data_IF_801965618637
#
_entry.id   IF_801965618637
#
_cell.length_a   1.000
_cell.length_b   1.000
_cell.length_c   1.000
_cell.angle_alpha   90.00
_cell.angle_beta   90.00
_cell.angle_gamma   90.00
#
_symmetry.space_group_name_H-M   'P 1'
#
loop_
_entity.id
_entity.type
_entity.pdbx_description
1 polymer ?
#
# COMPACT_ATOMS: atom_id res chain seq x y z
N UNK A 1 -0.98 6.10 -3.98
CA UNK A 1 -0.32 5.60 -5.12
C UNK A 1 -0.94 4.31 -6.21
N UNK A 2 -0.79 3.30 -5.82
CA UNK A 2 -1.56 2.24 -6.26
C UNK A 2 -2.75 1.89 -6.95
N UNK A 3 -3.62 2.50 -6.17
CA UNK A 3 -5.00 3.26 -6.78
C UNK A 3 -4.89 3.59 -8.27
N UNK A 4 -4.20 4.78 -8.48
CA UNK A 4 -3.72 5.42 -9.26
C UNK A 4 -3.48 4.66 -10.27
N UNK A 5 -2.14 3.79 -10.00
CA UNK A 5 -1.03 3.33 -10.98
C UNK A 5 -1.45 1.63 -11.51
N UNK A 6 -2.69 1.20 -10.58
CA UNK A 6 -3.06 0.18 -11.01
C UNK A 6 -4.78 0.22 -10.62
N UNK A 7 -5.70 0.99 -11.51
CA UNK A 7 -6.66 1.20 -11.14
C UNK A 7 -7.66 -0.37 -11.90
N UNK A 8 -8.61 -0.22 -10.85
CA UNK A 8 -9.49 -1.38 -11.10
C UNK A 8 -8.71 -2.84 -10.25
N UNK A 9 -7.50 -2.66 -9.93
CA UNK A 9 -7.03 -3.68 -9.39
C UNK A 9 -7.84 -4.65 -7.92
N UNK A 10 -7.44 -5.37 -7.78
CA UNK A 10 -7.60 -6.01 -6.26
C UNK A 10 -6.46 -6.27 -6.07
N UNK A 11 -6.27 -5.99 -4.39
CA UNK A 11 -5.18 -5.79 -3.63
C UNK A 11 -5.52 -6.91 -2.25
N UNK A 12 -4.44 -7.41 -1.50
CA UNK A 12 -4.65 -8.06 -0.41
C UNK A 12 -4.11 -7.14 0.77
N UNK A 13 -5.10 -7.20 1.90
CA UNK A 13 -4.26 -6.75 3.36
C UNK A 13 -3.91 -8.18 4.30
N UNK A 14 -3.06 -8.75 4.77
CA UNK A 14 -2.63 -9.66 5.51
C UNK A 14 -2.13 -9.60 7.00
N UNK A 15 -2.67 -10.04 7.59
CA UNK A 15 -2.22 -9.86 9.25
C UNK A 15 -2.23 -11.48 9.72
N UNK A 16 -1.27 -11.12 11.04
CA UNK A 16 -2.11 -12.82 11.82
C UNK A 16 -3.05 -13.11 11.99
N UNK A 17 -3.71 -12.20 12.71
CA UNK A 17 -5.02 -12.76 12.56
C UNK A 17 -5.89 -11.32 12.43
N UNK A 18 -7.30 -12.32 11.88
CA UNK A 18 -8.28 -10.90 11.07
C UNK A 18 -9.05 -9.81 12.31
N UNK A 19 -8.57 -10.32 13.60
CA UNK A 19 -9.26 -9.39 15.21
C UNK A 19 -8.02 -8.39 14.85
N UNK A 20 -6.77 -8.64 14.38
CA UNK A 20 -5.40 -7.94 14.21
C UNK A 20 -5.63 -6.80 12.93
N UNK A 21 -6.09 -7.24 12.17
CA UNK A 21 -6.54 -6.96 10.68
C UNK A 21 -7.14 -5.96 10.70
N UNK A 22 -8.62 -6.00 11.61
CA UNK A 22 -10.06 -5.21 11.88
C UNK A 22 -9.41 -4.35 12.65
N UNK A 23 -9.06 -4.50 13.92
CA UNK A 23 -8.56 -3.60 14.73
C UNK A 23 -7.34 -2.53 14.18
N UNK A 24 -6.17 -2.73 13.96
CA UNK A 24 -5.15 -1.68 13.62
C UNK A 24 -4.66 -1.10 12.11
N UNK A 25 -5.21 -2.77 11.09
CA UNK A 25 -4.95 -1.93 9.60
C UNK A 25 -5.84 -1.29 9.03
N UNK A 26 -7.04 -1.52 9.74
CA UNK A 26 -8.40 -0.85 8.60
C UNK A 26 -8.60 0.80 9.32
N UNK A 27 -8.63 0.99 10.49
CA UNK A 27 -8.41 2.02 10.97
C UNK A 27 -7.24 2.82 10.32
N UNK A 28 -6.38 2.38 10.80
CA UNK A 28 -4.99 3.03 10.24
C UNK A 28 -5.09 3.49 8.63
N UNK A 29 -5.50 2.50 7.98
CA UNK A 29 -5.36 3.02 6.57
C UNK A 29 -6.87 4.05 6.04
N UNK A 30 -7.80 3.75 6.58
CA UNK A 30 -9.30 4.84 6.69
C UNK A 30 -8.82 5.75 6.97
N UNK A 31 -8.09 6.54 8.39
CA UNK A 31 -7.77 7.72 8.91
C UNK A 31 -6.16 8.57 7.88
N UNK A 32 -5.29 7.18 7.17
CA UNK A 32 -4.49 7.78 6.39
C UNK A 32 -5.09 8.36 4.75
N UNK A 33 -5.87 7.93 4.89
CA UNK A 33 -7.02 8.02 3.66
C UNK A 33 -7.55 9.50 3.73
N UNK A 34 -8.42 9.99 4.72
CA UNK A 34 -9.24 10.97 5.26
C UNK A 34 -8.18 11.58 5.70
N UNK A 35 -7.11 11.91 5.95
CA UNK A 35 -6.07 13.17 6.18
C UNK A 35 -5.65 13.40 4.80
N UNK A 36 -5.89 12.68 3.77
CA UNK A 36 -5.32 12.94 2.06
C UNK A 36 -6.77 13.30 1.56
N UNK A 37 -7.64 13.89 2.38
CA UNK A 37 -9.00 14.15 1.15
C UNK A 37 -10.06 13.06 1.23
N UNK A 38 -9.63 11.93 1.16
CA UNK A 38 -10.90 11.06 0.92
C UNK A 38 -11.92 10.89 1.75
N UNK A 39 -13.08 10.84 1.47
CA UNK A 39 -14.41 10.43 2.27
C UNK A 39 -14.72 9.49 2.10
N UNK A 40 -15.45 8.74 2.64
CA UNK A 40 -16.60 7.45 3.05
C UNK A 40 -17.63 7.77 1.93
N UNK A 41 -17.89 6.82 1.32
CA UNK A 41 -19.36 6.95 0.47
C UNK A 41 -19.17 8.05 -1.30
N UNK A 42 -17.59 8.18 -0.90
CA UNK A 42 -17.31 9.66 -2.28
C UNK A 42 -16.31 8.86 -2.65
N UNK A 43 -15.61 8.64 -1.92
CA UNK A 43 -14.05 8.15 -2.67
C UNK A 43 -13.49 6.41 -2.11
N UNK A 44 -14.34 6.11 -1.13
CA UNK A 44 -14.43 4.64 -0.57
C UNK A 44 -15.48 4.12 0.11
N UNK A 45 -15.87 3.02 -0.19
CA UNK A 45 -16.76 2.53 0.81
C UNK A 45 -16.37 1.42 1.54
N UNK A 46 -16.47 0.37 2.65
CA UNK A 46 -16.13 -0.63 3.29
C UNK A 46 -17.47 -1.45 3.63
N UNK A 47 -16.96 -2.29 3.80
CA UNK A 47 -18.08 -3.77 3.87
C UNK A 47 -19.67 -3.63 3.21
N UNK A 48 -19.62 -2.96 2.26
CA UNK A 48 -20.69 -2.54 1.57
C UNK A 48 -20.49 -2.58 -0.16
N UNK A 49 -21.50 -2.66 -0.82
CA UNK A 49 -21.70 -2.41 -2.39
C UNK A 49 -21.02 -0.91 -2.91
N UNK A 50 -20.27 -1.07 -3.64
CA UNK A 50 -19.81 0.47 -4.32
C UNK A 50 -20.92 0.87 -4.84
N UNK A 51 -21.37 2.74 -4.77
CA UNK A 51 -22.18 3.13 -5.16
C UNK A 51 -21.90 3.00 -6.64
N UNK A 52 -23.02 3.31 -7.50
CA UNK A 52 -23.01 3.48 -8.84
C UNK A 52 -22.32 3.91 -9.57
N UNK A 53 -21.72 5.51 -9.01
CA UNK A 53 -20.41 5.81 -9.60
C UNK A 53 -19.13 5.74 -9.55
N UNK A 54 -19.06 4.56 -8.88
CA UNK A 54 -17.67 3.47 -8.72
C UNK A 54 -17.28 3.11 -9.94
N UNK A 55 -15.93 2.60 -10.27
CA UNK A 55 -15.33 2.30 -11.99
C UNK A 55 -15.78 0.87 -10.95
N UNK A 56 -15.96 -0.25 -12.14
CA UNK A 56 -15.85 -1.63 -11.64
C UNK A 56 -14.65 -2.05 -11.09
N UNK A 57 -14.26 -3.12 -10.44
CA UNK A 57 -12.77 -3.90 -10.21
C UNK A 57 -13.04 -5.10 -11.48
N UNK A 58 -11.69 -5.27 -11.92
CA UNK A 58 -11.11 -6.10 -13.26
C UNK A 58 -11.85 -7.14 -13.03
N UNK A 59 -12.22 -7.83 -11.86
CA UNK A 59 -12.99 -8.99 -11.75
C UNK A 59 -14.44 -8.56 -10.22
N UNK A 60 -15.32 -8.97 -10.69
CA UNK A 60 -16.55 -9.10 -10.22
C UNK A 60 -16.39 -9.34 -8.55
N UNK A 61 -16.94 -8.43 -7.74
CA UNK A 61 -16.43 -9.00 -6.29
C UNK A 61 -18.31 -8.85 -5.86
N UNK A 62 -18.29 -10.71 -5.63
CA UNK A 62 -19.61 -10.50 -5.06
C UNK A 62 -19.84 -10.48 -3.65
N UNK A 63 -18.79 -10.80 -2.67
CA UNK A 63 -18.98 -10.94 -1.16
C UNK A 63 -18.32 -9.41 -0.79
N UNK A 64 -18.88 -8.41 -0.03
CA UNK A 64 -18.15 -7.20 0.29
C UNK A 64 -17.28 -7.04 1.77
N UNK A 65 -18.12 -8.77 2.39
CA UNK A 65 -17.49 -8.21 3.78
C UNK A 65 -16.05 -8.37 4.00
N UNK A 66 -15.36 -7.76 4.98
CA UNK A 66 -13.79 -7.87 4.91
C UNK A 66 -13.16 -6.99 3.57
N UNK A 67 -14.12 -5.91 3.20
CA UNK A 67 -13.56 -5.31 1.87
C UNK A 67 -13.52 -3.91 2.00
N UNK A 68 -12.11 -3.00 1.28
CA UNK A 68 -12.43 -1.75 1.11
C UNK A 68 -12.65 -1.78 -0.44
N UNK A 69 -13.90 -0.66 -1.11
CA UNK A 69 -13.72 -0.69 -2.27
C UNK A 69 -13.36 0.85 -2.67
N UNK A 70 -12.93 1.50 -3.53
CA UNK A 70 -12.33 2.79 -3.89
C UNK A 70 -13.06 3.27 -5.07
N UNK A 71 -13.48 4.07 -5.31
CA UNK A 71 -13.84 4.94 -6.67
C UNK A 71 -13.29 4.56 -8.22
N UNK A 72 -12.10 4.20 -7.79
CA UNK A 72 -11.34 4.37 -8.64
C UNK A 72 -11.41 2.70 -9.45
N UNK A 73 -12.20 1.77 -8.66
CA UNK A 73 -12.39 0.17 -8.86
C UNK A 73 -11.44 -0.97 -8.26
N UNK A 74 -10.44 -0.08 -7.57
CA UNK A 74 -9.39 -1.08 -6.37
C UNK A 74 -10.37 -1.92 -5.59
N UNK A 75 -10.15 -3.00 -5.11
CA UNK A 75 -10.48 -3.49 -3.99
C UNK A 75 -9.57 -3.79 -3.53
N UNK A 76 -9.57 -3.72 -1.66
CA UNK A 76 -8.74 -4.34 -0.51
C UNK A 76 -9.51 -5.56 -0.19
N UNK A 77 -8.92 -6.90 -0.06
CA UNK A 77 -9.41 -7.98 0.93
C UNK A 77 -8.73 -7.76 2.33
N UNK A 78 -9.20 -7.65 3.12
CA UNK A 78 -8.98 -7.88 4.10
C UNK A 78 -8.55 -9.47 4.84
N UNK A 79 -7.07 -9.93 5.01
CA UNK A 79 -7.30 -11.60 5.10
C UNK A 79 -6.49 -11.91 6.49
N UNK A 80 -6.65 -12.94 6.74
CA UNK A 80 -5.91 -13.68 7.74
C UNK A 80 -4.68 -14.72 7.48
N UNK A 81 -3.87 -14.74 7.63
CA UNK A 81 -2.93 -15.87 7.36
C UNK A 81 -3.09 -17.59 8.28
N UNK A 82 -3.66 -16.81 9.67
CA UNK A 82 -4.77 -18.36 10.00
C UNK A 82 -5.56 -18.98 9.19
N UNK A 83 -5.81 -18.44 8.33
CA UNK A 83 -6.85 -19.14 7.28
C UNK A 83 -6.56 -18.70 5.93
N UNK A 84 -5.24 -19.42 5.24
CA UNK A 84 -4.92 -18.35 3.93
C UNK A 84 -5.80 -19.29 2.82
N UNK A 85 -6.30 -20.55 3.18
CA UNK A 85 -7.33 -20.64 2.35
C UNK A 85 -8.47 -20.14 1.47
N UNK A 86 -9.11 -19.19 2.58
CA UNK A 86 -10.04 -18.35 2.34
C UNK A 86 -9.70 -17.66 1.08
N UNK A 87 -8.21 -17.19 1.03
CA UNK A 87 -7.49 -15.71 0.27
C UNK A 87 -6.92 -17.31 -0.97
N UNK A 88 -6.57 -18.17 -1.00
CA UNK A 88 -5.69 -19.15 -2.15
C UNK A 88 -6.70 -19.04 -3.51
N UNK A 89 -8.15 -19.10 -3.43
CA UNK A 89 -8.98 -19.32 -4.72
C UNK A 89 -8.78 -17.89 -5.42
N UNK A 90 -8.47 -16.90 -4.84
CA UNK A 90 -8.59 -15.57 -5.28
C UNK A 90 -7.40 -15.28 -6.39
N UNK A 91 -7.39 -13.87 -6.72
CA UNK A 91 -6.47 -12.98 -7.72
C UNK A 91 -5.53 -12.45 -7.24
N UNK A 92 -4.70 -11.39 -6.61
CA UNK A 92 -4.72 -10.64 -6.43
C UNK A 92 -3.51 -9.94 -7.39
N UNK A 93 -3.40 -8.74 -7.33
CA UNK A 93 -1.90 -7.89 -7.83
C UNK A 93 -0.83 -7.22 -6.87
N UNK A 94 -1.17 -7.19 -5.38
CA UNK A 94 -0.29 -6.53 -4.59
C UNK A 94 -0.89 -7.34 -3.28
N UNK A 95 -0.33 -7.64 -2.31
CA UNK A 95 0.05 -7.82 -1.25
C UNK A 95 0.31 -6.35 -0.30
N UNK A 96 -0.39 -6.31 0.77
CA UNK A 96 -0.13 -5.91 1.99
C UNK A 96 0.05 -6.71 3.50
N UNK A 97 1.06 -6.25 3.99
CA UNK A 97 1.08 -6.42 5.46
C UNK A 97 1.83 -5.57 6.21
N UNK A 98 1.09 -5.70 7.69
CA UNK A 98 1.52 -4.54 8.67
C UNK A 98 2.04 -5.51 9.61
N UNK A 99 2.79 -5.21 10.43
CA UNK A 99 3.61 -5.96 11.70
C UNK A 99 3.99 -7.28 11.42
N UNK A 100 4.97 -7.09 9.80
CA UNK A 100 5.79 -8.13 9.35
C UNK A 100 6.24 -8.98 10.17
N UNK A 101 6.87 -8.73 11.58
CA UNK A 101 7.75 -9.49 12.34
C UNK A 101 6.54 -10.61 12.89
N UNK A 102 5.38 -10.26 12.82
CA UNK A 102 4.33 -11.48 13.60
C UNK A 102 3.86 -11.98 12.04
N UNK A 103 4.41 -12.10 11.27
CA UNK A 103 3.99 -12.79 9.89
C UNK A 103 4.67 -13.95 9.82
N UNK A 104 4.37 -14.86 9.89
CA UNK A 104 4.74 -16.24 9.50
C UNK A 104 5.66 -16.57 7.98
N UNK A 105 6.88 -16.49 7.27
CA UNK A 105 7.50 -16.75 6.16
C UNK A 105 6.38 -18.06 5.49
N UNK A 106 6.59 -19.13 6.01
CA UNK A 106 5.71 -20.09 5.52
C UNK A 106 4.01 -20.00 5.19
N UNK A 107 3.76 -19.16 5.90
CA UNK A 107 2.32 -18.78 5.96
C UNK A 107 2.09 -17.69 4.89
N UNK A 108 3.24 -16.66 4.45
CA UNK A 108 2.72 -16.05 3.63
C UNK A 108 3.19 -16.63 2.15
N UNK A 109 4.43 -17.59 2.07
CA UNK A 109 4.42 -18.39 0.80
C UNK A 109 3.62 -19.17 0.40
N UNK A 110 2.71 -19.76 1.34
CA UNK A 110 1.10 -20.44 0.55
C UNK A 110 0.17 -19.38 0.13
N UNK A 111 -0.03 -18.11 -0.02
CA UNK A 111 -0.70 -17.27 -0.34
C UNK A 111 0.38 -16.76 -1.48
N UNK A 112 1.07 -16.99 -1.83
CA UNK A 112 1.95 -16.17 -3.39
C UNK A 112 1.55 -16.79 -4.21
N UNK A 113 0.84 -18.28 -4.61
CA UNK A 113 0.63 -18.40 -6.00
C UNK A 113 -0.91 -17.44 -6.12
N UNK A 114 -1.74 -16.80 -5.13
CA UNK A 114 -2.70 -16.04 -5.06
C UNK A 114 -2.35 -14.60 -5.80
N UNK A 115 -1.41 -14.41 -5.89
CA UNK A 115 -0.23 -13.34 -6.33
C UNK A 115 -0.02 -13.56 -8.05
N UNK A 116 -1.20 -12.66 -7.86
CA UNK A 116 -1.58 -13.22 -10.31
C UNK A 116 -2.57 -12.44 -10.84
N UNK A 117 -3.21 -12.60 -11.92
CA UNK A 117 -3.63 -12.30 -12.95
C UNK A 117 -3.26 -10.63 -13.19
N UNK A 118 -4.10 -10.84 -14.74
CA UNK A 118 -4.31 -9.44 -15.51
C UNK A 118 -3.11 -9.34 -15.84
N UNK A 119 -2.17 -10.02 -16.39
CA UNK A 119 -0.69 -9.10 -17.01
C UNK A 119 -0.80 -8.35 -17.73
N UNK A 120 -1.44 -8.62 -18.80
CA UNK A 120 -1.95 -7.33 -19.99
C UNK A 120 -2.30 -6.16 -19.38
N UNK A 121 -3.20 -6.56 -18.14
CA UNK A 121 -3.90 -4.61 -17.97
C UNK A 121 -2.47 -3.95 -16.78
N UNK A 122 -1.84 -4.86 -15.93
CA UNK A 122 -1.63 -4.40 -14.77
C UNK A 122 0.38 -4.96 -14.57
N UNK A 123 0.45 -5.63 -15.80
CA UNK A 123 2.09 -6.09 -15.53
C UNK A 123 3.16 -5.16 -15.91
N UNK A 124 3.10 -4.14 -16.45
CA UNK A 124 3.50 -2.58 -16.62
C UNK A 124 3.75 -1.93 -14.91
N UNK A 125 2.98 -1.97 -13.91
CA UNK A 125 3.11 -1.27 -13.08
C UNK A 125 4.14 -1.76 -12.26
N UNK A 126 5.17 -1.52 -11.22
CA UNK A 126 5.87 -1.70 -10.47
C UNK A 126 5.33 -2.40 -9.21
N UNK A 127 3.88 -1.94 -9.17
CA UNK A 127 3.37 -2.51 -7.74
C UNK A 127 2.88 -4.16 -8.11
N UNK A 128 2.76 -4.37 -9.35
CA UNK A 128 2.63 -6.09 -10.24
C UNK A 128 3.01 -6.88 -9.51
N UNK A 129 2.43 -7.87 -8.74
CA UNK A 129 2.68 -9.16 -8.15
C UNK A 129 4.06 -8.25 -7.06
N UNK A 130 3.87 -7.21 -6.39
CA UNK A 130 4.66 -7.10 -5.73
C UNK A 130 4.41 -6.80 -3.89
N UNK A 131 4.77 -6.82 -3.22
CA UNK A 131 4.57 -6.85 -1.82
C UNK A 131 4.90 -6.14 -1.06
N UNK A 132 3.99 -5.15 -0.14
CA UNK A 132 4.63 -3.88 0.75
C UNK A 132 4.53 -4.47 2.25
N UNK A 133 5.72 -4.56 3.18
CA UNK A 133 5.54 -5.04 4.07
C UNK A 133 5.96 -3.73 5.08
N UNK A 134 5.13 -3.25 6.63
CA UNK A 134 5.46 -2.40 7.42
C UNK A 134 6.24 -3.41 8.95
N UNK A 135 6.73 -2.60 9.32
CA UNK A 135 7.36 -3.60 10.71
C UNK A 135 8.19 -2.32 11.79
N UNK A 136 7.54 -2.88 12.50
CA UNK A 136 9.00 -2.53 13.76
C UNK A 136 10.60 -3.12 13.82
N UNK A 137 11.10 -2.67 14.33
CA UNK A 137 12.68 -3.65 14.58
C UNK A 137 12.06 -4.58 15.09
N UNK A 138 12.72 -5.64 14.49
CA UNK A 138 12.61 -7.32 14.56
C UNK A 138 13.47 -7.70 16.29
N UNK A 139 12.92 -8.54 17.00
CA UNK A 139 13.94 -8.70 18.32
C UNK A 139 14.71 -10.06 17.61
N UNK A 140 15.85 -9.55 16.89
CA UNK A 140 16.87 -10.34 16.60
C UNK A 140 16.90 -11.12 17.20
N UNK A 141 16.96 -11.69 18.94
CA UNK A 141 17.44 -12.76 20.01
C UNK A 141 16.29 -14.07 19.65
N UNK A 142 15.23 -13.51 18.66
CA UNK A 142 14.29 -14.60 18.56
C UNK A 142 14.32 -15.08 17.40
N UNK A 143 15.03 -14.87 16.16
CA UNK A 143 15.24 -15.28 14.64
C UNK A 143 13.96 -15.08 14.02
N UNK A 144 12.92 -14.85 14.77
CA UNK A 144 11.67 -14.64 13.62
C UNK A 144 11.81 -13.42 12.87
N UNK A 145 12.95 -12.63 12.15
CA UNK A 145 13.69 -11.92 11.39
C UNK A 145 14.16 -11.75 10.30
N UNK A 146 15.01 -13.43 10.39
CA UNK A 146 15.62 -14.14 9.47
C UNK A 146 15.14 -13.83 7.88
N UNK A 147 13.45 -13.43 7.94
CA UNK A 147 13.46 -13.85 6.63
C UNK A 147 12.91 -12.43 5.94
N UNK A 148 12.12 -11.09 6.99
CA UNK A 148 12.63 -10.08 6.53
C UNK A 148 14.01 -9.52 6.52
N UNK A 149 15.10 -9.77 7.19
CA UNK A 149 16.59 -9.01 6.69
C UNK A 149 16.82 -9.97 5.67
N UNK A 150 16.63 -11.19 5.54
CA UNK A 150 17.17 -11.93 4.38
C UNK A 150 16.55 -11.65 2.80
N UNK A 151 15.80 -10.07 2.76
CA UNK A 151 15.49 -9.70 1.67
C UNK A 151 16.29 -8.49 1.06
N UNK A 152 17.11 -7.97 2.09
CA UNK A 152 18.43 -7.26 2.05
C UNK A 152 19.31 -7.82 0.27
N UNK A 153 19.42 -8.83 0.27
CA UNK A 153 19.56 -9.69 -0.51
C UNK A 153 19.17 -9.36 -1.85
N UNK A 154 17.59 -8.63 -2.09
CA UNK A 154 16.94 -8.00 -3.18
C UNK A 154 17.37 -6.42 -3.64
N UNK A 155 17.55 -5.77 -2.75
CA UNK A 155 17.67 -4.09 -2.50
C UNK A 155 18.52 -3.76 -3.75
N UNK A 156 18.14 -3.28 -4.73
CA UNK A 156 18.50 -2.65 -5.66
C UNK A 156 19.35 -1.14 -4.73
N UNK A 157 20.96 -1.19 -4.59
CA UNK A 157 21.56 -0.55 -3.61
C UNK A 157 21.61 0.99 -4.43
N UNK A 158 21.48 1.29 -5.58
CA UNK A 158 21.57 2.04 -6.53
C UNK A 158 20.53 3.19 -6.15
N UNK A 159 18.94 2.62 -6.86
CA UNK A 159 17.85 2.94 -6.81
C UNK A 159 17.65 3.19 -5.30
N UNK A 160 18.07 2.71 -3.89
CA UNK A 160 17.96 2.98 -2.65
C UNK A 160 18.86 4.30 -2.50
N UNK A 161 20.03 4.27 -2.90
CA UNK A 161 20.83 5.89 -2.81
C UNK A 161 20.01 6.64 -3.33
N UNK A 162 20.09 6.41 -4.69
CA UNK A 162 19.21 7.43 -5.72
C UNK A 162 17.84 7.82 -4.90
N UNK A 163 16.96 7.34 -4.43
CA UNK A 163 15.84 7.70 -3.25
C UNK A 163 16.28 8.79 -2.71
N UNK A 164 17.39 7.92 -1.68
CA UNK A 164 17.80 8.90 -0.51
C UNK A 164 18.26 10.02 -0.92
N UNK A 165 18.70 10.19 -1.94
CA UNK A 165 19.72 11.55 -2.70
C UNK A 165 18.29 12.60 -2.96
N UNK A 166 16.91 11.89 -3.86
CA UNK A 166 16.31 12.89 -4.09
C UNK A 166 15.09 12.76 -3.02
N UNK A 167 15.35 12.16 -2.10
CA UNK A 167 14.68 12.90 -0.51
C UNK A 167 15.60 13.99 0.27
N UNK A 168 16.35 13.99 0.16
CA UNK A 168 17.65 15.06 0.93
C UNK A 168 17.04 16.24 0.12
N UNK A 169 17.40 16.19 -1.24
CA UNK A 169 16.89 17.03 -2.09
C UNK A 169 15.53 17.86 -2.08
N UNK A 170 14.82 16.87 -1.83
CA UNK A 170 13.14 17.51 -1.49
C UNK A 170 12.82 18.15 -0.29
N UNK A 171 13.70 17.70 0.67
CA UNK A 171 13.86 18.07 2.06
C UNK A 171 14.29 19.31 1.86
N UNK A 172 15.40 19.64 1.58
CA UNK A 172 16.00 21.06 0.74
C UNK A 172 14.96 21.98 0.76
N UNK A 173 14.54 21.93 -0.43
CA UNK A 173 13.63 22.86 -0.88
C UNK A 173 12.41 22.89 0.16
N UNK A 174 11.97 21.74 0.39
CA UNK A 174 10.82 22.14 1.75
C UNK A 174 11.09 23.02 2.78
N UNK A 175 12.41 22.82 3.04
CA UNK A 175 12.84 23.91 3.96
C UNK A 175 12.92 25.53 3.22
N UNK A 176 13.47 25.87 2.43
CA UNK A 176 13.93 27.03 1.50
C UNK A 176 12.39 27.28 1.22
N UNK A 177 11.01 26.64 0.89
CA UNK A 177 9.95 26.71 0.62
C UNK A 177 9.17 27.57 2.42
N UNK A 178 9.28 26.68 3.42
CA UNK A 178 9.16 27.75 4.49
C UNK A 178 9.53 28.87 4.81
N UNK A 179 10.87 28.58 4.87
CA UNK A 179 11.67 30.37 4.64
C UNK A 179 11.28 31.21 3.81
N UNK A 180 10.88 31.17 2.82
CA UNK A 180 10.17 32.11 1.87
C UNK A 180 9.44 32.22 2.10
N UNK A 181 7.70 31.27 2.41
CA UNK A 181 6.71 31.89 3.21
C UNK A 181 6.98 32.15 4.73
N UNK A 182 7.90 32.22 5.63
CA UNK A 182 8.14 32.87 6.63
C UNK A 182 8.43 34.40 6.13
N UNK A 183 9.55 34.96 5.30
CA UNK A 183 9.59 36.34 5.04
C UNK A 183 8.90 36.80 3.82
N UNK A 184 7.58 36.39 3.29
CA UNK A 184 7.03 36.42 2.09
C UNK A 184 7.71 36.64 0.84
N UNK A 185 8.14 36.03 0.25
CA UNK A 185 9.42 35.85 -0.56
C UNK A 185 8.57 35.39 -1.88
N UNK A 186 7.54 35.91 -2.42
CA UNK A 186 6.84 35.37 -3.38
C UNK A 186 7.44 34.80 -4.46
N UNK A 187 8.29 35.55 -5.30
CA UNK A 187 9.19 35.15 -6.32
C UNK A 187 10.35 33.98 -6.13
N UNK A 188 10.39 33.66 -4.80
CA UNK A 188 10.92 32.68 -4.87
C UNK A 188 10.39 31.23 -3.94
N UNK A 189 9.05 31.48 -3.65
CA UNK A 189 8.05 30.70 -3.04
C UNK A 189 7.61 30.12 -4.37
N UNK A 190 7.22 30.55 -5.95
CA UNK A 190 6.56 30.46 -7.16
C UNK A 190 7.57 29.34 -7.67
N UNK A 191 9.08 30.15 -7.99
CA UNK A 191 9.74 29.05 -7.98
C UNK A 191 10.15 27.67 -7.66
N UNK A 192 10.40 27.76 -6.54
CA UNK A 192 10.40 26.56 -5.24
C UNK A 192 9.58 25.04 -5.72
N UNK A 193 8.31 26.29 -5.86
CA UNK A 193 7.14 25.03 -5.68
C UNK A 193 7.21 24.63 -7.27
N UNK A 194 7.58 25.00 -8.52
CA UNK A 194 8.17 24.36 -9.70
C UNK A 194 8.50 23.43 -9.86
N UNK A 195 10.06 23.53 -8.52
CA UNK A 195 11.20 22.66 -8.56
C UNK A 195 10.32 21.18 -7.84
N UNK A 196 9.56 21.39 -6.69
CA UNK A 196 9.02 20.45 -6.34
C UNK A 196 8.16 19.24 -7.07
N UNK A 197 7.57 19.88 -8.31
CA UNK A 197 6.21 19.04 -9.13
C UNK A 197 7.22 18.29 -10.65
N UNK A 198 8.73 19.21 -10.71
CA UNK A 198 9.62 17.97 -11.26
C UNK A 198 10.14 16.64 -10.88
#
# INVERSE_FOLDING_TARGET
AICRDMPHSKQVFVSDTYVNALKSITPTLIGGWNRKGWVDGIHYVTDSNPPTHFKKCYKPVQVFKHTIYTYLGNVFTIGSLDQPSGLAGDSFQHRYGDEARLLKKAKLDKLTPALRGEYAQFGTSVYYRGNTFTTDMPNILLGDDDWIMSQEKNMDLDQVKNALQVGLVLNEIKRELLSAIQIKDYAAMESLKKQLVK
#
